data_IF_122087413357
#
_entry.id   IF_122087413357
#
_cell.length_a   1.000
_cell.length_b   1.000
_cell.length_c   1.000
_cell.angle_alpha   90.00
_cell.angle_beta   90.00
_cell.angle_gamma   90.00
#
_symmetry.space_group_name_H-M   'P 1'
#
loop_
_entity.id
_entity.type
_entity.pdbx_description
1 polymer ?
#
# COMPACT_ATOMS: atom_id res chain seq x y z
N UNK A 1 12.22 -3.80 -26.35
CA UNK A 1 12.91 -4.30 -24.51
C UNK A 1 12.01 -3.72 -23.54
N UNK A 2 12.03 -1.79 -23.89
CA UNK A 2 11.20 -0.96 -22.73
C UNK A 2 10.12 -1.39 -22.45
N UNK A 3 9.25 -1.40 -23.75
CA UNK A 3 7.64 -1.87 -23.66
C UNK A 3 7.77 -3.09 -22.79
N UNK A 4 8.57 -3.83 -22.40
CA UNK A 4 8.33 -5.37 -21.90
C UNK A 4 8.79 -5.02 -20.48
N UNK A 5 9.76 -4.11 -20.07
CA UNK A 5 10.08 -3.78 -18.74
C UNK A 5 8.84 -2.83 -18.27
N UNK A 6 8.19 -2.28 -18.94
CA UNK A 6 7.21 -1.26 -18.75
C UNK A 6 6.38 -2.26 -18.16
N UNK A 7 5.92 -3.43 -18.99
CA UNK A 7 4.91 -4.27 -18.69
C UNK A 7 4.83 -5.12 -17.55
N UNK A 8 6.34 -5.36 -17.51
CA UNK A 8 6.75 -5.96 -15.79
C UNK A 8 6.73 -5.01 -14.80
N UNK A 9 6.68 -3.92 -15.09
CA UNK A 9 6.68 -2.61 -13.70
C UNK A 9 5.73 -2.35 -13.28
N UNK A 10 4.87 -2.47 -14.46
CA UNK A 10 2.93 -2.04 -14.16
C UNK A 10 2.29 -3.20 -13.25
N UNK A 11 2.92 -4.75 -13.98
CA UNK A 11 1.82 -5.83 -13.54
C UNK A 11 2.91 -5.83 -11.88
N UNK A 12 4.03 -5.40 -11.65
CA UNK A 12 4.90 -5.60 -10.37
C UNK A 12 3.95 -4.44 -8.90
N UNK A 13 3.82 -3.34 -9.98
CA UNK A 13 3.02 -2.74 -9.23
C UNK A 13 1.80 -2.75 -8.61
N UNK A 14 0.80 -3.44 -9.55
CA UNK A 14 -0.65 -3.44 -9.31
C UNK A 14 -0.26 -4.66 -8.25
N UNK A 15 0.32 -5.59 -8.52
CA UNK A 15 0.52 -6.71 -7.32
C UNK A 15 0.92 -6.61 -6.33
N UNK A 16 1.80 -5.28 -5.62
CA UNK A 16 2.38 -4.77 -4.84
C UNK A 16 0.98 -3.94 -3.54
N UNK A 17 0.18 -3.26 -4.56
CA UNK A 17 -1.03 -2.58 -4.37
C UNK A 17 -2.05 -3.31 -4.00
N UNK A 18 -2.31 -4.11 -4.31
CA UNK A 18 -3.28 -5.21 -3.62
C UNK A 18 -2.99 -5.91 -2.90
N UNK A 19 -1.51 -6.18 -2.47
CA UNK A 19 -1.35 -7.17 -1.13
C UNK A 19 -1.00 -5.90 -0.29
N UNK A 20 -0.94 -4.71 -0.35
CA UNK A 20 -0.75 -3.77 0.89
C UNK A 20 -2.15 -3.05 1.38
N UNK A 21 -3.46 -3.82 0.24
CA UNK A 21 -4.67 -3.46 0.51
C UNK A 21 -5.21 -4.50 1.05
N UNK A 22 -5.08 -5.63 0.51
CA UNK A 22 -5.56 -7.00 1.63
C UNK A 22 -4.70 -7.16 2.92
N UNK A 23 -3.50 -7.06 3.36
CA UNK A 23 -2.98 -6.59 4.38
C UNK A 23 -3.88 -6.11 5.13
N UNK A 24 -3.97 -4.61 4.90
CA UNK A 24 -4.77 -3.27 5.55
C UNK A 24 -6.19 -3.71 6.10
N UNK A 25 -7.00 -4.54 5.31
CA UNK A 25 -8.05 -4.57 5.37
C UNK A 25 -8.23 -5.97 5.98
N UNK A 26 -7.55 -7.02 6.64
CA UNK A 26 -6.98 -8.04 6.62
C UNK A 26 -6.52 -8.38 8.35
N UNK A 27 -6.29 -7.20 8.59
CA UNK A 27 -6.31 -6.83 9.94
C UNK A 27 -7.04 -6.65 10.82
N UNK A 28 -7.60 -6.48 11.72
CA UNK A 28 -8.99 -6.36 12.47
C UNK A 28 -8.46 -5.80 13.92
N UNK A 29 -9.44 -4.94 14.13
CA UNK A 29 -9.21 -4.24 14.96
C UNK A 29 -9.32 -5.49 16.85
N UNK A 30 -9.89 -6.51 16.72
CA UNK A 30 -9.57 -7.57 17.49
C UNK A 30 -8.09 -8.18 17.93
N UNK A 31 -7.37 -7.86 16.59
CA UNK A 31 -6.10 -8.37 16.40
C UNK A 31 -4.97 -7.34 17.22
N UNK A 32 -5.65 -6.12 16.86
CA UNK A 32 -4.73 -4.72 17.57
C UNK A 32 -5.38 -4.97 19.03
N UNK A 33 -6.26 -5.25 19.55
CA UNK A 33 -6.98 -5.33 20.89
C UNK A 33 -6.17 -5.95 21.56
N UNK A 34 -5.78 -7.14 21.07
CA UNK A 34 -4.88 -8.74 21.91
C UNK A 34 -3.45 -7.86 21.78
N UNK A 35 -2.92 -7.73 20.83
CA UNK A 35 -1.20 -6.87 20.22
C UNK A 35 -1.33 -6.19 21.85
N UNK A 36 -2.57 -4.98 21.95
CA UNK A 36 -2.53 -3.76 22.91
C UNK A 36 -2.17 -4.47 24.59
N UNK A 37 -3.22 -5.71 24.14
CA UNK A 37 -3.28 -5.86 25.81
C UNK A 37 -1.52 -6.69 26.06
N UNK A 38 -1.00 -7.05 24.89
CA UNK A 38 0.09 -8.06 25.46
C UNK A 38 1.03 -6.75 25.44
N UNK A 39 1.40 -5.53 25.51
CA UNK A 39 1.90 -4.75 25.66
C UNK A 39 2.86 -4.15 24.19
N UNK A 40 2.07 -4.45 23.46
CA UNK A 40 2.90 -4.01 22.00
C UNK A 40 2.98 -2.38 21.93
N UNK A 41 4.46 -1.69 22.11
CA UNK A 41 4.19 -0.43 21.58
C UNK A 41 3.56 -0.42 20.42
N UNK A 42 3.92 -0.78 19.59
CA UNK A 42 3.54 -0.90 18.16
C UNK A 42 1.68 -0.62 17.58
N UNK A 43 0.72 -1.58 18.67
CA UNK A 43 -0.56 -1.49 18.76
C UNK A 43 -1.37 -0.21 18.93
N UNK A 44 -0.65 0.59 19.30
CA UNK A 44 -0.95 2.18 19.93
C UNK A 44 -0.89 2.81 18.65
N UNK A 45 -0.01 2.65 17.92
CA UNK A 45 -0.03 3.20 16.05
C UNK A 45 -0.66 2.88 15.00
N UNK A 46 -0.77 1.51 15.00
CA UNK A 46 -1.85 0.85 14.41
C UNK A 46 -3.06 0.94 14.76
N UNK A 47 -3.42 1.14 15.70
CA UNK A 47 -4.90 1.27 16.20
C UNK A 47 -5.29 2.68 16.09
N UNK A 48 -4.35 3.68 15.96
CA UNK A 48 -4.47 5.04 15.37
C UNK A 48 -4.63 5.14 13.68
N UNK A 49 -3.39 4.24 12.96
CA UNK A 49 -3.77 4.24 11.86
C UNK A 49 -4.78 3.70 11.35
N UNK A 50 -5.56 2.69 11.67
CA UNK A 50 -6.89 1.76 11.77
C UNK A 50 -8.18 2.81 12.25
N UNK A 51 -8.25 3.50 12.92
CA UNK A 51 -9.09 3.94 13.40
C UNK A 51 -9.29 5.11 11.86
N UNK A 52 -8.90 5.38 11.24
CA UNK A 52 -8.69 6.51 9.61
C UNK A 52 -7.95 5.20 9.07
N UNK A 53 -9.01 4.40 8.64
CA UNK A 53 -8.95 3.09 6.97
C UNK A 53 -8.55 3.96 6.18
N UNK A 54 -8.92 4.88 5.74
CA UNK A 54 -9.27 5.78 4.81
C UNK A 54 -8.12 6.32 4.27
N UNK A 55 -7.28 6.82 5.65
CA UNK A 55 -5.86 7.38 5.27
C UNK A 55 -4.73 6.54 4.44
N UNK A 56 -4.44 5.38 5.16
CA UNK A 56 -3.70 4.36 4.94
C UNK A 56 -4.18 3.88 2.99
N UNK A 57 -5.10 3.64 2.95
CA UNK A 57 -6.40 3.22 1.63
C UNK A 57 -5.69 4.49 0.58
N UNK A 58 -5.88 5.66 1.18
CA UNK A 58 -5.53 6.54 -0.02
C UNK A 58 -3.95 7.00 0.07
N UNK A 59 -3.63 6.45 0.69
CA UNK A 59 -1.81 6.47 0.67
C UNK A 59 -1.53 5.99 -0.62
N UNK A 60 -1.87 4.32 -0.24
CA UNK A 60 -1.48 3.25 -1.10
C UNK A 60 -2.05 3.79 -2.60
N UNK A 61 -3.44 3.99 -3.02
CA UNK A 61 -4.28 4.51 -4.04
C UNK A 61 -3.01 6.03 -4.50
N UNK A 62 -2.92 6.30 -4.03
CA UNK A 62 -1.67 7.90 -4.16
C UNK A 62 -0.35 7.35 -4.86
N UNK A 63 0.09 6.33 -3.88
CA UNK A 63 1.33 5.97 -4.41
C UNK A 63 1.48 5.42 -5.88
N UNK A 64 -0.20 4.83 -5.72
CA UNK A 64 -0.08 3.81 -7.05
C UNK A 64 -0.14 4.83 -8.53
N UNK A 65 -0.93 6.12 -8.27
CA UNK A 65 -0.68 7.03 -9.16
C UNK A 65 0.43 7.41 -9.11
N UNK A 66 1.42 7.86 -8.30
CA UNK A 66 2.63 8.03 -8.40
C UNK A 66 3.25 7.24 -9.65
N UNK A 67 3.35 5.96 -8.97
CA UNK A 67 3.97 5.12 -9.54
C UNK A 67 3.91 5.09 -11.20
N UNK A 68 2.59 5.05 -11.35
CA UNK A 68 1.90 5.18 -13.31
C UNK A 68 2.77 6.24 -13.63
N UNK A 69 2.41 7.58 -12.96
CA UNK A 69 2.69 8.77 -13.47
C UNK A 69 4.51 8.71 -13.46
N UNK A 70 5.13 8.64 -12.77
CA UNK A 70 6.77 8.41 -13.05
C UNK A 70 7.27 7.63 -13.45
N UNK A 71 6.43 6.13 -14.02
CA UNK A 71 7.37 5.24 -15.11
C UNK A 71 6.35 5.82 -16.18
N UNK A 72 5.15 6.46 -16.49
CA UNK A 72 4.85 6.93 -17.96
C UNK A 72 6.30 8.00 -18.10
N UNK A 73 6.31 8.98 -16.68
CA UNK A 73 7.43 9.78 -17.46
C UNK A 73 8.47 9.70 -17.64
N UNK A 74 9.47 8.39 -17.49
CA UNK A 74 10.94 8.34 -17.56
C UNK A 74 10.42 7.25 -19.26
N UNK A 75 9.98 7.82 -19.87
CA UNK A 75 9.42 6.67 -21.33
C UNK A 75 10.54 7.75 -22.07
N UNK A 76 11.14 7.17 -22.61
CA UNK A 76 12.13 7.77 -23.96
C UNK A 76 11.65 8.03 -24.87
N UNK A 77 10.67 8.71 -25.07
CA UNK A 77 9.71 9.32 -26.48
C UNK A 77 8.75 9.93 -26.61
N UNK A 78 9.59 11.10 -26.02
CA UNK A 78 8.71 13.01 -26.84
C UNK A 78 9.95 13.19 -27.90
#
# INVERSE_FOLDING_TARGET
MALLIFYVALALASFLYSLLEATLLTITPSSIRSAAQNGAKWAGGLKKLKDDVERPLKAILTLNTVAYTMICRNMPGN
#
